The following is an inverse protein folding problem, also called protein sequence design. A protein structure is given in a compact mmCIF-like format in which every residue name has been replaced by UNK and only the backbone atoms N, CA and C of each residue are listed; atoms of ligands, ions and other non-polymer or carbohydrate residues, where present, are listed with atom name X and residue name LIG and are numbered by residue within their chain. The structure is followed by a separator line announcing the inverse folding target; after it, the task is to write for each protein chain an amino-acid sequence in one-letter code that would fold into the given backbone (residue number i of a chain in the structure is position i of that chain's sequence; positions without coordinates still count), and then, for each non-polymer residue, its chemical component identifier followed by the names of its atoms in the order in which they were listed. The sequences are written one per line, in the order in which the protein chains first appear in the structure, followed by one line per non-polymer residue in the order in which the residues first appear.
data_IF_177721453022
#
_entry.id   IF_177721453022
#
_cell.length_a   1.000
_cell.length_b   1.000
_cell.length_c   1.000
_cell.angle_alpha   90.00
_cell.angle_beta   90.00
_cell.angle_gamma   90.00
#
_symmetry.space_group_name_H-M   'P 1'
#
loop_
_entity.id
_entity.type
_entity.pdbx_description
1 polymer ?
#
# COMPACT_ATOMS: atom_id res chain seq x y z
N UNK A 1 10.23 10.52 -14.94
CA UNK A 1 9.92 9.01 -15.31
C UNK A 1 11.13 8.50 -14.50
N UNK A 2 12.45 8.98 -14.15
CA UNK A 2 13.48 8.50 -13.39
C UNK A 2 13.05 8.21 -11.90
N UNK A 3 12.43 9.34 -11.26
CA UNK A 3 12.48 9.20 -10.14
C UNK A 3 11.13 8.32 -9.38
N UNK A 4 10.04 8.01 -9.95
CA UNK A 4 9.20 7.04 -9.71
C UNK A 4 9.73 5.72 -9.42
N UNK A 5 10.68 5.66 -10.53
CA UNK A 5 11.48 4.41 -10.88
C UNK A 5 12.85 4.05 -9.22
N UNK A 6 12.88 4.98 -8.89
CA UNK A 6 13.58 5.13 -7.96
C UNK A 6 13.05 5.00 -6.19
N UNK A 7 11.97 5.54 -6.34
CA UNK A 7 11.01 5.69 -5.07
C UNK A 7 10.53 4.18 -4.87
N UNK A 8 9.73 3.78 -6.11
CA UNK A 8 9.52 2.35 -6.00
C UNK A 8 10.17 1.26 -5.77
N UNK A 9 11.38 1.10 -6.21
CA UNK A 9 12.73 0.61 -6.00
C UNK A 9 12.87 0.61 -4.60
N UNK A 10 12.84 1.72 -4.28
CA UNK A 10 13.35 1.73 -2.84
C UNK A 10 12.26 1.11 -2.15
N UNK A 11 11.24 1.49 -2.09
CA UNK A 11 9.73 0.50 -1.51
C UNK A 11 10.21 -0.95 -1.74
N UNK A 12 10.67 -1.60 -3.18
CA UNK A 12 10.55 -3.36 -2.94
C UNK A 12 11.98 -3.45 -2.28
N UNK A 13 12.96 -2.80 -2.21
CA UNK A 13 14.10 -2.69 -1.50
C UNK A 13 13.91 -2.91 -0.19
N UNK A 14 12.87 -2.11 0.63
CA UNK A 14 12.91 -2.11 1.98
C UNK A 14 11.28 -3.45 2.46
N UNK A 15 11.12 -3.84 1.88
CA UNK A 15 10.12 -5.01 1.57
C UNK A 15 10.47 -6.41 2.07
N UNK A 16 11.76 -6.04 1.26
CA UNK A 16 12.72 -7.29 1.85
C UNK A 16 12.92 -8.59 0.33
N UNK A 17 12.45 -9.73 0.67
CA UNK A 17 13.06 -10.68 -0.74
C UNK A 17 11.71 -11.67 -0.51
N UNK A 18 10.48 -11.31 -0.57
CA UNK A 18 9.54 -12.37 0.08
C UNK A 18 8.19 -11.66 -1.29
N UNK A 19 7.85 -12.08 -2.35
CA UNK A 19 6.85 -11.45 -3.41
C UNK A 19 5.80 -11.11 -2.47
N UNK A 20 5.01 -11.19 -1.78
CA UNK A 20 3.95 -11.32 -1.55
C UNK A 20 3.93 -9.70 -0.90
N UNK A 21 4.82 -9.73 0.30
CA UNK A 21 5.89 -8.75 1.14
C UNK A 21 6.03 -7.18 0.34
N UNK A 22 6.31 -7.59 -0.95
CA UNK A 22 6.90 -6.67 -1.86
C UNK A 22 5.36 -6.22 -2.24
N UNK A 23 4.16 -7.01 -2.71
CA UNK A 23 3.40 -6.72 -2.99
C UNK A 23 2.61 -5.75 -1.88
N UNK A 24 2.59 -6.36 -1.07
CA UNK A 24 1.84 -5.67 -0.25
C UNK A 24 2.81 -4.12 0.21
N UNK A 25 3.61 -4.00 0.22
CA UNK A 25 4.58 -2.45 0.17
C UNK A 25 4.46 -1.83 -0.86
N UNK A 26 4.30 -2.60 -2.23
CA UNK A 26 4.02 -2.11 -3.20
C UNK A 26 2.13 -1.39 -3.28
N UNK A 27 1.47 -1.89 -2.83
CA UNK A 27 0.35 -1.55 -2.67
C UNK A 27 0.01 -0.45 -1.45
N UNK A 28 0.56 -0.81 -0.33
CA UNK A 28 0.34 0.11 1.07
C UNK A 28 0.88 1.64 0.82
N UNK A 29 2.02 1.13 -0.61
CA UNK A 29 2.43 2.60 -1.00
C UNK A 29 1.70 3.66 -2.37
N UNK A 30 0.27 3.01 -2.26
CA UNK A 30 -0.41 3.28 -3.49
C UNK A 30 -0.63 3.07 -4.98
N UNK A 31 0.26 2.33 -4.98
CA UNK A 31 0.94 2.19 -6.63
C UNK A 31 -0.73 1.56 -7.25
N UNK A 32 -1.40 1.90 -7.99
CA UNK A 32 -2.47 1.34 -8.35
C UNK A 32 -2.58 1.79 -10.41
N UNK A 33 -3.75 0.49 -10.87
CA UNK A 33 -3.75 1.00 -12.21
C UNK A 33 -4.79 2.18 -12.04
N UNK A 34 -5.63 2.74 -13.42
CA UNK A 34 -6.52 3.42 -13.37
C UNK A 34 -7.33 2.33 -13.19
N UNK A 35 -8.86 3.33 -12.77
CA UNK A 35 -10.38 2.50 -13.17
C UNK A 35 -10.44 2.03 -13.97
N UNK A 36 -10.93 0.90 -14.19
CA UNK A 36 -11.82 -0.25 -14.74
C UNK A 36 -13.02 -0.04 -15.03
N UNK A 37 -13.58 -0.50 -15.89
CA UNK A 37 -15.07 -0.92 -16.04
C UNK A 37 -15.12 -2.21 -15.91
N UNK A 38 -16.91 -2.00 -15.92
CA UNK A 38 -17.19 -3.46 -14.85
C UNK A 38 -17.33 -4.87 -16.29
N UNK A 39 -16.88 -4.24 -17.19
CA UNK A 39 -16.35 -5.32 -18.26
C UNK A 39 -14.92 -6.09 -18.05
N UNK A 40 -13.96 -5.40 -18.12
CA UNK A 40 -12.80 -5.13 -17.93
C UNK A 40 -12.48 -5.81 -16.16
N UNK A 41 -12.95 -5.42 -15.50
CA UNK A 41 -13.34 -6.17 -13.97
C UNK A 41 -13.43 -8.00 -14.18
N UNK A 42 -14.78 -8.27 -15.00
CA UNK A 42 -15.23 -9.77 -15.14
C UNK A 42 -14.32 -10.45 -15.86
N UNK A 43 -13.44 -9.33 -16.79
CA UNK A 43 -12.19 -10.52 -17.59
C UNK A 43 -11.33 -10.68 -16.81
N UNK A 44 -11.27 -10.01 -15.79
CA UNK A 44 -9.81 -9.97 -15.09
C UNK A 44 -9.80 -10.74 -14.15
N UNK A 45 -11.33 -11.26 -13.67
CA UNK A 45 -11.44 -12.04 -12.31
C UNK A 45 -11.68 -13.37 -12.82
N UNK A 46 -12.31 -13.74 -14.36
CA UNK A 46 -12.13 -14.40 -15.20
C UNK A 46 -10.40 -15.28 -15.15
N UNK A 47 -9.98 -14.45 -15.70
CA UNK A 47 -8.62 -15.01 -15.93
C UNK A 47 -7.54 -15.17 -14.43
N UNK A 48 -7.48 -14.24 -13.50
CA UNK A 48 -7.17 -15.11 -12.52
C UNK A 48 -7.68 -15.99 -11.75
N UNK A 49 -9.26 -16.50 -11.78
CA UNK A 49 -9.33 -17.62 -11.54
C UNK A 49 -9.16 -18.97 -12.05
N UNK A 50 -8.95 -18.52 -13.58
CA UNK A 50 -8.63 -19.80 -14.51
C UNK A 50 -7.24 -20.15 -14.54
N UNK A 51 -6.65 -19.05 -14.73
CA UNK A 51 -5.41 -19.15 -14.50
C UNK A 51 -4.09 -20.07 -13.23
N UNK A 52 -4.93 -19.08 -12.44
CA UNK A 52 -3.97 -18.94 -10.92
C UNK A 52 -4.83 -19.34 -9.90
N UNK A 53 -5.98 -19.73 -9.38
CA UNK A 53 -6.72 -19.75 -8.06
C UNK A 53 -7.25 -21.77 -8.58
N UNK A 54 -7.56 -21.84 -9.21
CA UNK A 54 -8.49 -23.40 -9.38
C UNK A 54 -7.15 -25.00 -9.14
N UNK A 55 -6.00 -24.43 -9.84
CA UNK A 55 -4.92 -25.17 -9.42
C UNK A 55 -3.92 -25.14 -8.35
N UNK A 56 -3.57 -23.70 -8.26
CA UNK A 56 -2.42 -23.34 -7.43
C UNK A 56 -2.14 -22.71 -6.35
N UNK A 57 -3.85 -22.27 -5.73
CA UNK A 57 -4.77 -21.65 -4.56
C UNK A 57 -5.44 -22.29 -4.01
N UNK A 58 -5.10 -22.43 -2.69
CA UNK A 58 -6.34 -22.80 -1.65
C UNK A 58 -7.54 -21.81 -1.71
N UNK A 59 -8.83 -22.51 -1.65
CA UNK A 59 -9.87 -21.67 -1.98
C UNK A 59 -9.90 -20.03 -1.10
N UNK A 60 -9.26 -20.82 0.11
CA UNK A 60 -8.96 -19.64 1.27
C UNK A 60 -8.15 -18.31 1.24
N UNK A 61 -7.67 -18.55 0.06
CA UNK A 61 -6.41 -16.78 -0.50
C UNK A 61 -7.35 -16.74 -1.96
N UNK A 62 -8.61 -16.79 -2.33
CA UNK A 62 -9.01 -16.04 -3.60
C UNK A 62 -9.42 -15.13 -2.99
N UNK A 63 -9.27 -14.31 -4.23
CA UNK A 63 -9.89 -12.93 -4.10
C UNK A 63 -11.28 -13.03 -3.64
N UNK A 64 -11.82 -11.82 -2.28
CA UNK A 64 -13.00 -11.93 -2.13
C UNK A 64 -13.98 -10.76 -2.71
N UNK A 65 -13.07 -9.70 -2.85
CA UNK A 65 -13.43 -8.10 -3.46
C UNK A 65 -12.77 -7.64 -4.55
N UNK A 66 -13.09 -6.39 -5.08
CA UNK A 66 -12.30 -5.53 -6.00
C UNK A 66 -10.92 -5.52 -5.50
N UNK A 67 -10.62 -5.18 -4.69
CA UNK A 67 -9.21 -4.70 -4.04
C UNK A 67 -8.19 -5.40 -3.96
N UNK A 68 -8.73 -6.77 -3.07
CA UNK A 68 -7.55 -7.82 -3.19
C UNK A 68 -7.54 -8.73 -4.47
N UNK A 69 -8.96 -8.76 -5.56
CA UNK A 69 -8.70 -9.03 -6.58
C UNK A 69 -7.46 -8.21 -7.25
N UNK A 70 -7.13 -6.57 -7.18
CA UNK A 70 -6.62 -5.69 -8.28
C UNK A 70 -5.09 -5.67 -7.27
N UNK A 71 -5.00 -6.36 -5.98
CA UNK A 71 -3.55 -6.97 -5.44
C UNK A 71 -3.42 -7.89 -5.73
N UNK A 72 -4.11 -8.67 -6.43
CA UNK A 72 -3.64 -10.20 -6.51
C UNK A 72 -3.12 -10.37 -8.12
N UNK A 73 -3.81 -9.42 -8.92
CA UNK A 73 -3.05 -9.19 -9.88
C UNK A 73 -1.63 -8.34 -9.97
N UNK A 74 -1.33 -7.42 -9.24
CA UNK A 74 0.03 -6.75 -8.65
C UNK A 74 0.54 -7.68 -8.50
N UNK A 75 0.53 -9.01 -7.32
CA UNK A 75 0.76 -10.29 -6.82
C UNK A 75 1.73 -10.81 -7.81
N UNK A 76 0.98 -11.36 -8.97
CA UNK A 76 1.29 -12.62 -10.18
C UNK A 76 2.60 -11.93 -11.02
N UNK A 77 2.32 -10.33 -10.94
CA UNK A 77 3.00 -9.55 -11.97
C UNK A 77 4.78 -9.77 -10.96
N UNK A 78 4.36 -9.24 -9.42
CA UNK A 78 5.55 -9.11 -9.20
C UNK A 78 6.41 -10.61 -8.58
N UNK A 79 5.51 -11.56 -8.43
CA UNK A 79 6.07 -12.82 -7.89
C UNK A 79 6.99 -13.51 -9.58
N UNK A 80 5.85 -13.11 -10.68
CA UNK A 80 6.71 -13.62 -12.51
C UNK A 80 8.45 -12.89 -12.15
N UNK A 81 8.36 -11.38 -12.20
CA UNK A 81 9.62 -11.04 -12.32
C UNK A 81 10.41 -11.12 -10.86
N UNK A 82 9.76 -11.31 -10.04
CA UNK A 82 10.95 -12.08 -8.75
C UNK A 82 11.61 -13.06 -9.21
N UNK A 83 10.61 -14.32 -9.83
CA UNK A 83 11.44 -15.39 -10.04
C UNK A 83 12.50 -15.44 -11.03
N UNK A 84 12.15 -14.12 -12.22
CA UNK A 84 13.21 -14.24 -13.35
C UNK A 84 14.40 -13.18 -12.95
N UNK A 85 13.79 -12.14 -12.12
CA UNK A 85 15.14 -11.21 -11.79
C UNK A 85 14.82 -10.41 -10.72
N UNK A 86 15.44 -10.59 -9.65
CA UNK A 86 14.59 -10.35 -8.26
C UNK A 86 15.14 -9.09 -7.53
N UNK A 87 16.03 -8.43 -8.54
CA UNK A 87 16.39 -7.02 -8.68
C UNK A 87 15.25 -5.92 -8.16
N UNK A 88 15.23 -5.11 -7.18
CA UNK A 88 14.01 -4.28 -6.95
C UNK A 88 13.73 -3.33 -7.96
N UNK A 89 15.48 -2.94 -8.39
CA UNK A 89 14.94 -1.98 -9.73
C UNK A 89 14.23 -2.59 -11.16
N UNK A 90 14.54 -3.47 -10.89
CA UNK A 90 14.19 -4.48 -12.16
C UNK A 90 12.39 -4.92 -12.08
N UNK A 91 11.91 -4.93 -11.35
CA UNK A 91 11.09 -5.01 -10.70
C UNK A 91 9.88 -4.13 -10.91
N UNK A 92 10.45 -2.97 -10.38
CA UNK A 92 10.20 -0.98 -9.90
C UNK A 92 9.74 -0.93 -11.35
N UNK A 93 10.66 -1.22 -12.50
CA UNK A 93 10.24 -0.93 -13.90
C UNK A 93 9.03 -1.59 -14.69
N UNK A 94 9.44 -3.18 -14.41
CA UNK A 94 8.45 -3.45 -14.42
C UNK A 94 6.80 -3.37 -13.99
N UNK A 95 6.60 -3.24 -13.13
CA UNK A 95 5.54 -2.43 -12.41
C UNK A 95 5.18 -1.23 -13.05
N UNK A 96 5.98 -0.39 -12.88
CA UNK A 96 5.37 0.97 -14.37
C UNK A 96 5.16 0.42 -15.35
N UNK A 97 5.71 -0.39 -16.13
CA UNK A 97 5.91 -0.78 -17.48
C UNK A 97 4.18 -1.34 -17.57
N UNK A 98 3.73 -2.38 -16.46
CA UNK A 98 2.08 -2.91 -16.17
C UNK A 98 1.21 -1.90 -16.33
N UNK A 99 1.73 -0.09 -15.88
CA UNK A 99 0.79 0.87 -15.89
C UNK A 99 0.38 1.17 -14.28
N UNK A 100 0.61 0.52 -13.57
CA UNK A 100 0.27 1.22 -12.25
C UNK A 100 1.77 2.56 -11.82
N UNK A 101 0.79 3.30 -11.14
CA UNK A 101 0.95 4.41 -10.80
C UNK A 101 1.02 4.99 -9.42
N UNK A 102 1.73 5.84 -8.86
CA UNK A 102 1.37 6.59 -7.39
C UNK A 102 0.28 7.25 -7.83
N UNK A 103 -0.79 6.68 -7.10
CA UNK A 103 -2.03 7.45 -6.86
C UNK A 103 -2.22 8.78 -5.66
N UNK A 104 -1.65 9.77 -6.65
CA UNK A 104 -0.93 11.04 -5.68
C UNK A 104 -2.53 11.60 -5.35
N UNK A 105 -3.15 11.20 -5.58
CA UNK A 105 -4.90 11.64 -5.06
C UNK A 105 -5.25 11.12 -3.62
N UNK A 106 -4.52 10.10 -3.49
CA UNK A 106 -4.80 9.07 -1.96
C UNK A 106 -3.93 9.34 -1.56
N UNK A 107 -2.75 9.63 -1.95
CA UNK A 107 -1.54 10.21 -0.93
C UNK A 107 -1.36 11.63 -0.62
N UNK A 108 -2.11 12.49 -0.99
CA UNK A 108 -2.20 13.55 -1.22
C UNK A 108 -3.54 13.84 0.00
N UNK A 109 -4.73 12.66 -0.10
CA UNK A 109 -5.38 12.50 1.09
C UNK A 109 -4.76 12.50 2.57
N UNK A 110 -4.04 11.37 2.40
CA UNK A 110 -3.52 10.82 3.49
C UNK A 110 -2.61 11.86 4.31
N UNK A 111 -1.62 12.68 3.39
CA UNK A 111 -1.33 14.02 4.06
C UNK A 111 -1.94 15.13 4.42
N UNK A 112 -3.37 15.66 3.90
CA UNK A 112 -3.73 16.25 4.08
C UNK A 112 -4.61 15.59 5.80
N UNK A 113 -4.72 14.60 6.31
CA UNK A 113 -5.56 14.11 7.28
C UNK A 113 -4.23 14.08 7.88
N UNK A 114 -3.01 13.54 8.07
CA UNK A 114 -1.96 14.49 8.43
C UNK A 114 -1.78 15.18 9.16
N UNK A 115 -1.75 16.42 8.23
CA UNK A 115 -1.46 18.08 8.56
C UNK A 115 -2.55 18.34 9.17
N UNK A 116 -4.34 17.75 8.82
CA UNK A 116 -5.67 18.30 10.25
C UNK A 116 -5.28 17.41 11.52
N UNK A 117 -4.79 15.79 11.60
CA UNK A 117 -4.01 15.48 12.65
C UNK A 117 -3.20 16.04 13.65
N UNK A 118 -2.26 16.69 13.12
CA UNK A 118 -1.06 17.35 13.73
C UNK A 118 -1.51 18.65 14.21
N UNK A 119 -2.54 19.31 13.62
CA UNK A 119 -3.67 20.67 13.91
C UNK A 119 -4.57 20.33 15.11
N UNK A 120 -4.67 19.57 15.17
CA UNK A 120 -5.55 19.14 15.98
C UNK A 120 -4.79 18.83 17.93
N UNK A 121 -3.73 17.82 17.54
CA UNK A 121 -2.97 17.49 18.41
C UNK A 121 -1.99 19.07 19.24
N UNK A 122 -1.97 20.05 18.05
CA UNK A 122 -1.35 21.56 18.58
C UNK A 122 -2.12 21.92 19.22
N UNK A 123 -3.48 22.27 19.00
CA UNK A 123 -4.38 22.87 19.60
C UNK A 123 -4.71 22.45 20.89
N UNK A 124 -4.93 20.74 21.09
CA UNK A 124 -4.82 20.33 22.56
C UNK A 124 -3.18 20.38 23.11
N UNK A 125 -2.60 20.56 22.49
CA UNK A 125 -1.14 21.12 23.33
C UNK A 125 -1.34 22.80 23.88
N UNK A 126 -1.99 23.56 22.83
CA UNK A 126 -1.96 25.13 23.43
C UNK A 126 -3.19 25.08 23.87
N UNK A 127 -3.99 24.46 24.67
CA UNK A 127 -5.20 23.89 25.56
C UNK A 127 -4.57 23.59 26.59
N UNK A 128 -3.56 23.19 26.69
CA UNK A 128 -3.57 22.23 28.16
C UNK A 128 -3.19 23.23 29.29
N UNK A 129 -3.53 22.61 30.33
CA UNK A 129 -2.64 23.71 31.11
C UNK A 129 -1.43 23.87 31.35
N UNK A 130 -0.71 25.09 31.51
CA UNK A 130 1.00 25.33 31.44
C UNK A 130 1.75 24.16 32.78
N UNK A 131 0.85 23.06 33.55
CA UNK A 131 1.67 22.36 34.50
C UNK A 131 1.36 20.87 33.85
N UNK A 132 0.52 20.84 32.46
CA UNK A 132 0.71 19.11 31.78
C UNK A 132 2.16 19.06 31.40
N UNK A 133 2.02 17.79 31.95
CA UNK A 133 3.97 17.29 31.89
C UNK A 133 3.66 16.67 30.38
N UNK A 134 4.43 16.59 29.37
CA UNK A 134 4.97 15.93 27.96
C UNK A 134 3.92 14.53 27.99
N UNK A 135 4.35 13.99 29.21
CA UNK A 135 3.33 12.42 29.36
C UNK A 135 2.17 12.74 29.69
N UNK A 136 0.94 13.75 30.46
CA UNK A 136 0.18 13.85 30.44
C UNK A 136 -0.61 13.89 29.29
N UNK A 137 0.30 14.75 28.58
CA UNK A 137 -0.51 15.19 27.13
C UNK A 137 -0.14 14.03 25.82
N UNK A 138 0.59 13.25 26.33
CA UNK A 138 0.73 11.90 25.47
C UNK A 138 -0.52 10.83 26.26
N UNK A 139 -0.55 11.27 26.77
CA UNK A 139 -1.65 10.15 27.18
C UNK A 139 -3.18 10.79 26.69
N UNK A 140 -3.32 12.06 26.74
CA UNK A 140 -4.17 12.61 25.82
C UNK A 140 -4.46 12.33 24.45
N UNK A 141 -3.46 12.43 24.32
CA UNK A 141 -3.33 11.95 22.33
C UNK A 141 -3.93 10.47 21.95
N UNK A 142 -3.27 9.78 23.44
CA UNK A 142 -3.87 8.45 23.28
C UNK A 142 -5.26 8.21 23.68
N UNK A 143 -5.78 8.70 24.56
CA UNK A 143 -7.33 8.94 24.42
C UNK A 143 -7.99 9.36 23.57
N UNK A 144 -7.62 10.43 23.03
CA UNK A 144 -8.00 10.97 21.21
C UNK A 144 -8.03 10.06 20.64
N UNK A 145 -7.36 8.83 20.71
CA UNK A 145 -7.27 7.97 19.48
C UNK A 145 -6.23 7.97 18.53
N UNK A 146 -5.21 9.18 19.28
CA UNK A 146 -3.93 8.85 18.25
C UNK A 146 -3.04 8.03 18.52
N UNK A 147 -2.90 6.62 17.76
CA UNK A 147 -2.11 6.12 18.16
C UNK A 147 -0.96 5.52 17.17
N UNK A 148 0.08 5.20 17.49
CA UNK A 148 1.34 4.74 16.28
C UNK A 148 0.39 3.53 15.25
N UNK A 149 0.08 3.66 14.47
CA UNK A 149 0.13 1.94 13.59
C UNK A 149 1.01 1.29 13.77
N UNK A 150 0.77 0.11 14.26
CA UNK A 150 1.47 -1.03 13.82
C UNK A 150 2.20 -1.32 12.88
N UNK A 151 3.41 -0.95 11.96
CA UNK A 151 3.70 -1.27 10.61
C UNK A 151 4.44 -2.71 11.49
N UNK A 152 3.50 -3.98 11.04
CA UNK A 152 4.39 -5.39 10.63
C UNK A 152 4.99 -5.02 10.20
N UNK A 153 6.18 -4.71 10.07
CA UNK A 153 7.85 -5.30 9.39
C UNK A 153 8.07 -6.66 9.32
#
# INVERSE_FOLDING_TARGET
MSDNIFQLANIIKAAGSDPGDITTAIWAAHYRKPERNDHEVTCLSMDIICNYCLDSVPAEHWPENLDELLKFELGVLVDEFYSMNPLPGKIAKAVLAAGYRLDESIAAQEATERDVAVDKMHVMYVNAPDTTSVRQYLEMLYDAGYRKVGTNG
#
